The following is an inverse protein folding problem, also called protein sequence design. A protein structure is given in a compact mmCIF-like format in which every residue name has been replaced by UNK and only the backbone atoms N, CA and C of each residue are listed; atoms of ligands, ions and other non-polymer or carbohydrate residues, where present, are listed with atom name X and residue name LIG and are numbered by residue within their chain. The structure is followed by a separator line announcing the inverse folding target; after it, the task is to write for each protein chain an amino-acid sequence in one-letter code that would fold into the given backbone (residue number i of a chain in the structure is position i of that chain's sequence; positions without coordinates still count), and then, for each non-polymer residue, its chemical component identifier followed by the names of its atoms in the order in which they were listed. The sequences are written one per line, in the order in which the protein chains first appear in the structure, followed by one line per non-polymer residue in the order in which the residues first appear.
data_IF_357516949044
#
_entry.id   IF_357516949044
#
_cell.length_a   1.000
_cell.length_b   1.000
_cell.length_c   1.000
_cell.angle_alpha   90.00
_cell.angle_beta   90.00
_cell.angle_gamma   90.00
#
_symmetry.space_group_name_H-M   'P 1'
#
loop_
_entity.id
_entity.type
_entity.pdbx_description
1 polymer ?
#
# COMPACT_ATOMS: atom_id res chain seq x y z
N UNK A 1 18.46 11.38 7.14
CA UNK A 1 17.40 11.53 8.07
C UNK A 1 16.57 10.20 8.17
N UNK A 2 15.78 9.46 7.58
CA UNK A 2 14.93 8.65 7.57
C UNK A 2 15.21 7.28 7.32
N UNK A 3 16.60 7.31 7.02
CA UNK A 3 16.86 5.74 6.84
C UNK A 3 17.57 5.36 8.35
N UNK A 4 18.46 6.11 8.68
CA UNK A 4 18.97 6.45 10.14
C UNK A 4 18.39 6.06 11.21
N UNK A 5 17.09 6.52 11.20
CA UNK A 5 15.98 6.22 12.22
C UNK A 5 15.26 4.78 11.85
N UNK A 6 15.09 4.43 10.43
CA UNK A 6 14.14 2.79 10.00
C UNK A 6 15.40 2.21 10.71
N UNK A 7 17.01 2.37 10.38
CA UNK A 7 17.79 1.67 11.08
C UNK A 7 17.74 1.13 12.34
N UNK A 8 17.84 2.56 13.21
CA UNK A 8 18.14 2.44 14.54
C UNK A 8 16.43 1.53 15.32
N UNK A 9 15.77 1.99 14.58
CA UNK A 9 14.20 1.36 15.25
C UNK A 9 13.84 0.55 14.28
N UNK A 10 14.56 -0.44 13.55
CA UNK A 10 13.74 -1.61 13.08
C UNK A 10 12.58 -1.61 11.84
N UNK A 11 12.70 -0.26 11.36
CA UNK A 11 11.09 -0.51 10.60
C UNK A 11 11.62 -0.58 8.94
N UNK A 12 10.19 -0.80 8.60
CA UNK A 12 10.20 -0.92 7.24
C UNK A 12 9.91 0.17 6.47
N UNK A 13 10.44 0.20 5.34
CA UNK A 13 10.58 1.40 4.30
C UNK A 13 9.63 1.32 3.52
N UNK A 14 8.63 2.15 2.99
CA UNK A 14 7.87 2.32 1.68
C UNK A 14 9.35 2.68 0.61
N UNK A 15 9.06 1.96 -0.26
CA UNK A 15 9.73 2.56 -2.04
C UNK A 15 8.83 2.57 -2.48
N UNK A 16 9.05 3.70 -3.47
CA UNK A 16 7.71 4.38 -4.50
C UNK A 16 7.97 3.70 -5.50
N UNK A 17 9.50 2.80 -6.31
CA UNK A 17 10.00 2.31 -7.58
C UNK A 17 11.21 1.79 -7.71
N UNK A 18 10.83 0.78 -8.21
CA UNK A 18 12.06 -0.83 -8.64
C UNK A 18 12.82 0.01 -8.24
N UNK A 19 13.95 0.65 -8.97
CA UNK A 19 15.38 1.44 -8.66
C UNK A 19 16.07 1.76 -7.05
N UNK A 20 14.19 2.21 -6.48
CA UNK A 20 14.78 2.60 -4.87
C UNK A 20 14.84 1.26 -4.10
N UNK A 21 13.84 0.36 -4.43
CA UNK A 21 13.26 -0.94 -3.95
C UNK A 21 14.79 -2.08 -3.68
N UNK A 22 15.03 -1.83 -5.08
CA UNK A 22 15.90 -2.90 -5.46
C UNK A 22 17.69 -2.39 -4.47
N UNK A 23 17.45 -0.85 -4.37
CA UNK A 23 18.84 -0.03 -3.82
C UNK A 23 18.81 -0.25 -2.24
N UNK A 24 17.45 -0.07 -1.50
CA UNK A 24 17.11 -0.84 -0.23
C UNK A 24 17.33 -2.10 0.13
N UNK A 25 16.56 -2.78 -0.81
CA UNK A 25 17.02 -4.40 -0.54
C UNK A 25 18.37 -4.92 0.05
N UNK A 26 19.46 -4.11 -1.35
CA UNK A 26 20.74 -4.89 -1.37
C UNK A 26 21.53 -4.03 -0.01
N UNK A 27 20.63 -3.29 0.66
CA UNK A 27 21.57 -2.54 1.80
C UNK A 27 20.68 -3.49 3.17
N UNK A 28 19.77 -4.20 2.85
CA UNK A 28 19.18 -4.83 4.18
C UNK A 28 18.11 -4.19 4.31
N UNK A 29 17.13 -3.57 3.72
CA UNK A 29 15.82 -2.72 4.57
C UNK A 29 14.73 -3.45 4.21
N UNK A 30 13.75 -3.68 5.10
CA UNK A 30 12.59 -4.13 4.96
C UNK A 30 12.00 -3.23 3.81
N UNK A 31 11.51 -3.53 2.68
CA UNK A 31 10.50 -2.94 1.27
C UNK A 31 9.90 -4.13 0.79
N UNK A 32 8.57 -2.86 0.28
CA UNK A 32 7.71 -3.67 -1.22
C UNK A 32 8.79 -4.53 -1.87
N UNK A 33 8.20 -5.54 -2.87
CA UNK A 33 9.15 -5.77 -3.86
C UNK A 33 8.46 -5.26 -5.03
N UNK A 34 7.62 -4.54 -5.35
CA UNK A 34 7.25 -3.96 -6.70
C UNK A 34 6.37 -2.13 -6.19
N UNK A 35 6.48 -1.45 -7.21
CA UNK A 35 6.12 -0.20 -7.52
C UNK A 35 4.96 -0.21 -6.54
N UNK A 36 4.91 1.49 -5.74
CA UNK A 36 4.03 1.78 -5.35
C UNK A 36 3.07 1.76 -6.26
N UNK A 37 1.81 1.61 -5.58
CA UNK A 37 0.39 1.80 -6.12
C UNK A 37 0.28 2.83 -5.30
N UNK A 38 -0.28 4.04 -6.18
CA UNK A 38 -0.96 4.97 -5.37
C UNK A 38 -2.59 5.11 -6.09
N UNK A 39 -3.78 5.47 -5.05
CA UNK A 39 -4.74 5.98 -5.55
C UNK A 39 -5.11 7.27 -5.86
N UNK A 40 -4.35 8.37 -5.51
CA UNK A 40 -4.13 9.22 -6.06
C UNK A 40 -4.16 9.84 -7.46
N UNK A 41 -3.39 9.41 -7.80
CA UNK A 41 -3.76 9.05 -9.78
C UNK A 41 -4.35 8.65 -10.79
N UNK A 42 -5.08 7.94 -9.98
CA UNK A 42 -6.46 7.25 -10.55
C UNK A 42 -8.13 8.28 -10.60
N UNK A 43 -8.42 8.15 -11.72
CA UNK A 43 -9.76 9.00 -12.14
C UNK A 43 -10.61 8.31 -11.04
N UNK A 44 -11.36 8.96 -10.42
CA UNK A 44 -12.04 9.04 -9.58
C UNK A 44 -13.72 8.24 -10.97
N UNK A 45 -13.94 8.26 -11.92
CA UNK A 45 -14.28 7.52 -12.67
C UNK A 45 -14.34 5.89 -12.89
N UNK A 46 -15.15 5.11 -12.71
CA UNK A 46 -14.80 3.86 -12.98
C UNK A 46 -13.18 3.44 -12.12
N UNK A 47 -13.63 4.25 -11.29
CA UNK A 47 -12.11 3.06 -10.51
C UNK A 47 -12.11 2.14 -9.52
N UNK A 48 -13.21 2.06 -9.08
CA UNK A 48 -13.85 0.25 -8.75
C UNK A 48 -13.11 -0.50 -9.60
N UNK A 49 -13.43 -0.63 -10.75
CA UNK A 49 -13.58 -1.44 -11.79
C UNK A 49 -11.65 -1.86 -12.01
N UNK A 50 -11.01 -0.02 -11.72
CA UNK A 50 -9.49 -0.61 -12.04
C UNK A 50 -8.81 -0.86 -10.88
N UNK A 51 -9.84 -0.79 -9.48
CA UNK A 51 -9.10 -1.52 -8.55
C UNK A 51 -9.21 -3.27 -8.66
N UNK A 52 -10.29 -3.71 -8.90
CA UNK A 52 -10.79 -4.86 -9.74
C UNK A 52 -9.17 -5.47 -10.06
N UNK A 53 -8.94 -4.78 -11.27
CA UNK A 53 -8.25 -5.36 -12.49
C UNK A 53 -6.73 -5.24 -11.77
N UNK A 54 -6.66 -4.42 -10.47
CA UNK A 54 -5.04 -4.43 -10.18
C UNK A 54 -4.97 -5.51 -9.10
N UNK A 55 -6.29 -5.49 -8.12
CA UNK A 55 -6.12 -6.88 -7.15
C UNK A 55 -5.69 -8.01 -8.34
N UNK A 56 -6.43 -8.46 -9.39
CA UNK A 56 -6.16 -9.43 -10.25
C UNK A 56 -5.05 -9.28 -10.81
N UNK A 57 -4.60 -8.33 -11.16
CA UNK A 57 -2.93 -8.52 -11.93
C UNK A 57 -2.12 -8.54 -10.61
N UNK A 58 -2.22 -8.10 -9.49
CA UNK A 58 -1.37 -8.31 -8.25
C UNK A 58 0.14 -9.38 -8.69
N UNK A 59 1.42 -8.81 -8.75
CA UNK A 59 2.34 -10.23 -9.13
C UNK A 59 2.59 -10.92 -7.62
N UNK A 60 2.98 -12.05 -7.23
CA UNK A 60 3.20 -12.47 -6.55
C UNK A 60 4.41 -11.73 -5.36
N UNK A 61 4.53 -11.50 -4.07
CA UNK A 61 5.59 -10.90 -3.13
C UNK A 61 5.27 -9.88 -2.89
N UNK A 62 5.56 -9.07 -2.18
CA UNK A 62 4.85 -8.14 -1.31
C UNK A 62 4.57 -6.63 -2.04
N UNK A 63 3.48 -6.25 -2.10
CA UNK A 63 2.88 -4.86 -2.84
C UNK A 63 2.65 -4.06 -1.61
N UNK A 64 2.69 -3.08 -2.28
CA UNK A 64 1.93 -1.74 -1.21
C UNK A 64 0.87 -0.66 -2.04
N UNK A 65 -0.13 -0.71 -1.13
CA UNK A 65 -1.06 -0.23 -1.94
C UNK A 65 -1.03 1.28 -1.02
N UNK A 66 -0.92 2.62 -1.27
CA UNK A 66 -1.39 3.73 -0.78
C UNK A 66 -2.97 4.38 -1.13
N UNK A 67 -3.47 4.01 0.21
CA UNK A 67 -5.21 4.21 -0.47
C UNK A 67 -5.42 5.57 0.85
N UNK A 68 -6.48 6.35 0.54
CA UNK A 68 -6.55 7.39 1.43
C UNK A 68 -7.89 7.43 1.39
N UNK A 69 -8.78 6.61 2.27
CA UNK A 69 -9.89 6.42 2.27
C UNK A 69 -10.98 7.24 3.49
N UNK A 70 -12.10 8.14 2.84
CA UNK A 70 -12.94 9.16 3.65
C UNK A 70 -13.61 9.43 3.84
N UNK A 71 -14.82 9.59 4.48
CA UNK A 71 -16.34 10.14 4.40
C UNK A 71 -16.48 10.98 3.36
N UNK A 72 -16.82 11.69 2.39
CA UNK A 72 -17.05 12.53 1.74
C UNK A 72 -18.17 13.74 1.94
N UNK A 73 -18.25 13.85 3.24
CA UNK A 73 -19.49 14.61 4.55
C UNK A 73 -19.07 16.23 4.09
N UNK A 74 -19.18 17.34 4.59
CA UNK A 74 -19.99 18.37 4.59
C UNK A 74 -18.49 19.32 4.51
N UNK A 75 -17.51 18.38 6.07
CA UNK A 75 -16.42 18.79 6.53
C UNK A 75 -15.35 18.47 5.51
N UNK A 76 -15.04 17.33 5.00
CA UNK A 76 -14.01 17.17 4.53
C UNK A 76 -14.39 17.47 2.53
N UNK A 77 -15.51 17.55 2.52
CA UNK A 77 -15.40 18.58 1.22
C UNK A 77 -15.43 19.92 1.48
N UNK A 78 -15.02 20.93 2.95
CA UNK A 78 -15.39 22.18 2.72
C UNK A 78 -13.31 22.34 2.55
N UNK A 79 -12.34 21.30 3.07
CA UNK A 79 -11.09 21.23 3.41
C UNK A 79 -10.36 20.68 2.43
N UNK A 80 -10.83 19.55 1.75
CA UNK A 80 -10.01 18.52 0.27
C UNK A 80 -11.09 18.93 -0.86
N UNK A 81 -10.16 19.60 -1.51
CA UNK A 81 -10.92 19.41 -2.88
C UNK A 81 -10.44 18.07 -3.47
N UNK A 82 -9.81 17.11 -3.41
CA UNK A 82 -9.80 15.74 -3.90
C UNK A 82 -10.95 14.56 -3.26
N UNK A 83 -11.87 15.14 -2.27
CA UNK A 83 -12.55 14.29 -1.44
C UNK A 83 -13.53 13.29 -1.99
N UNK A 84 -13.44 13.28 -3.63
CA UNK A 84 -14.15 12.27 -4.58
C UNK A 84 -13.31 11.41 -4.53
N UNK A 85 -11.31 11.55 -4.85
CA UNK A 85 -11.06 10.46 -4.22
C UNK A 85 -10.58 9.55 -2.87
N UNK A 86 -11.03 10.31 -1.82
CA UNK A 86 -11.36 9.31 -0.89
C UNK A 86 -12.40 8.66 -0.23
N UNK A 87 -13.70 9.10 -1.04
CA UNK A 87 -14.90 8.62 -1.01
C UNK A 87 -14.88 7.71 -1.78
N UNK A 88 -14.19 7.43 -2.85
CA UNK A 88 -14.05 6.09 -3.69
C UNK A 88 -13.31 5.26 -3.59
N UNK A 89 -12.15 5.20 -2.60
CA UNK A 89 -11.19 4.68 -2.02
C UNK A 89 -12.06 3.98 -0.91
N UNK A 90 -12.67 4.79 -0.10
CA UNK A 90 -13.63 3.95 1.54
C UNK A 90 -14.73 3.17 0.49
N UNK A 91 -15.30 3.83 -0.23
CA UNK A 91 -16.18 2.70 -0.73
C UNK A 91 -15.80 1.25 -1.58
N UNK A 92 -14.65 1.76 -2.06
CA UNK A 92 -14.30 -0.23 -2.86
C UNK A 92 -13.35 -0.72 -1.46
N UNK A 93 -12.77 -0.21 -0.57
CA UNK A 93 -12.05 -1.23 0.26
C UNK A 93 -12.96 -1.51 1.18
N UNK A 94 -14.30 -1.14 2.08
CA UNK A 94 -15.20 -1.47 2.56
C UNK A 94 -16.24 -2.25 2.16
N UNK A 95 -15.64 -2.55 1.00
CA UNK A 95 -16.97 -3.07 -0.25
C UNK A 95 -16.68 -4.91 -0.03
N UNK A 96 -17.79 -5.67 -0.72
CA UNK A 96 -17.84 -7.22 -0.59
C UNK A 96 -17.17 -7.57 -1.46
N UNK A 97 -16.75 -6.92 -3.19
CA UNK A 97 -16.64 -7.00 -3.77
C UNK A 97 -14.75 -7.17 -3.70
N UNK A 98 -14.11 -6.40 -2.60
CA UNK A 98 -12.67 -5.89 -3.01
C UNK A 98 -12.28 -7.14 -1.73
N UNK A 99 -13.48 -7.60 -1.11
CA UNK A 99 -12.90 -9.02 0.12
C UNK A 99 -13.19 -9.95 -0.75
N UNK A 100 -14.28 -9.96 -1.94
CA UNK A 100 -13.89 -11.21 -2.37
C UNK A 100 -12.80 -11.39 -3.43
N UNK A 101 -12.40 -10.63 -3.70
CA UNK A 101 -11.08 -10.75 -4.56
C UNK A 101 -9.97 -11.04 -3.86
N UNK A 102 -9.82 -10.56 -2.67
CA UNK A 102 -8.84 -10.89 -1.50
C UNK A 102 -8.80 -12.50 -1.24
N UNK A 103 -9.50 -12.76 -1.17
CA UNK A 103 -9.99 -14.29 -1.29
C UNK A 103 -9.92 -14.90 -2.18
N UNK A 104 -10.19 -15.24 -3.17
CA UNK A 104 -10.24 -15.86 -4.69
C UNK A 104 -8.65 -15.83 -5.29
N UNK A 105 -8.32 -14.52 -5.30
CA UNK A 105 -7.10 -14.16 -5.36
C UNK A 105 -5.51 -14.71 -4.31
N UNK A 106 -5.93 -15.59 -3.09
CA UNK A 106 -5.21 -15.59 -2.32
C UNK A 106 -4.53 -14.62 -1.34
N UNK A 107 -4.73 -13.35 -1.52
CA UNK A 107 -4.05 -11.93 -1.10
C UNK A 107 -4.02 -12.14 0.40
N UNK A 108 -3.40 -12.12 1.25
CA UNK A 108 -2.35 -12.16 2.24
C UNK A 108 -2.92 -10.23 3.01
N UNK A 109 -3.39 -9.73 3.64
CA UNK A 109 -3.22 -8.48 4.06
C UNK A 109 -2.56 -8.41 5.36
N UNK A 110 -1.70 -7.50 5.18
CA UNK A 110 -0.75 -7.15 6.20
C UNK A 110 -0.45 -5.80 6.28
N UNK A 111 0.43 -5.98 7.51
CA UNK A 111 0.67 -4.27 7.98
C UNK A 111 1.93 -4.04 8.45
N UNK A 112 2.46 -2.67 8.47
CA UNK A 112 3.86 -3.06 8.87
C UNK A 112 4.56 -3.85 9.98
N UNK A 113 3.39 -3.67 11.21
CA UNK A 113 3.91 -4.81 12.27
C UNK A 113 4.41 -5.91 12.40
N UNK A 114 3.85 -6.92 11.03
CA UNK A 114 3.76 -8.01 10.51
C UNK A 114 4.98 -7.95 9.61
N UNK A 115 5.25 -6.96 9.36
CA UNK A 115 6.26 -6.95 8.35
C UNK A 115 8.16 -6.79 9.05
N UNK A 116 7.47 -5.56 9.94
CA UNK A 116 8.57 -5.33 11.43
C UNK A 116 8.80 -6.75 11.71
N UNK A 117 7.80 -7.67 12.40
CA UNK A 117 8.45 -9.43 13.26
C UNK A 117 8.99 -10.00 12.15
N UNK A 118 8.45 -10.10 11.25
CA UNK A 118 9.50 -11.01 9.94
C UNK A 118 11.05 -10.49 9.70
N UNK A 119 10.98 -9.22 9.80
CA UNK A 119 12.60 -8.17 9.70
C UNK A 119 13.39 -7.97 10.94
N UNK A 120 12.41 -8.33 12.66
CA UNK A 120 13.75 -8.47 13.40
C UNK A 120 14.21 -9.83 13.51
N UNK A 121 13.23 -11.15 12.74
CA UNK A 121 13.66 -12.33 13.39
C UNK A 121 14.82 -12.96 11.67
N UNK A 122 15.00 -11.81 10.95
CA UNK A 122 16.39 -12.00 9.61
C UNK A 122 17.36 -11.06 10.19
N UNK A 123 18.10 -10.85 11.23
CA UNK A 123 18.87 -9.43 11.47
C UNK A 123 19.68 -9.23 10.20
N UNK A 124 19.75 -8.31 9.60
CA UNK A 124 20.90 -7.94 8.33
C UNK A 124 22.05 -8.16 8.51
N UNK A 125 22.32 -9.32 7.40
CA UNK A 125 23.77 -9.43 7.41
C UNK A 125 23.63 -11.01 7.13
N UNK A 126 23.23 -11.96 7.45
CA UNK A 126 22.74 -13.28 7.39
C UNK A 126 22.87 -14.19 6.18
#
# INVERSE_FOLDING_TARGET
MTLGLARQYGLPLRAYYRPYTEKMQRRGYPTNDHDLMDSYDLDTVGKAARYVRMLHALPVGLSEWAVHPGIGNAELRAVEPSWRVRQTDLDFVVSQEARTILQEEGIILVNYRALRALWNEKPPGA
#
